data_IF_099876438051
#
_entry.id   IF_099876438051
#
_cell.length_a   1.000
_cell.length_b   1.000
_cell.length_c   1.000
_cell.angle_alpha   90.00
_cell.angle_beta   90.00
_cell.angle_gamma   90.00
#
_symmetry.space_group_name_H-M   'P 1'
#
loop_
_entity.id
_entity.type
_entity.pdbx_description
1 polymer ?
#
# COMPACT_ATOMS: atom_id res chain seq x y z
N UNK A 1 -21.32 5.14 -18.65
CA UNK A 1 -21.36 6.41 -18.12
C UNK A 1 -19.30 6.85 -18.81
N UNK A 2 -19.74 7.55 -19.80
CA UNK A 2 -17.88 8.39 -20.20
C UNK A 2 -17.68 9.19 -19.23
N UNK A 3 -16.96 9.50 -18.12
CA UNK A 3 -16.08 10.94 -17.98
C UNK A 3 -15.78 11.43 -19.56
N UNK A 4 -15.98 12.66 -19.64
CA UNK A 4 -14.92 13.02 -20.59
C UNK A 4 -13.75 14.70 -20.03
N UNK A 5 -13.85 14.50 -18.41
CA UNK A 5 -12.77 15.24 -17.94
C UNK A 5 -12.16 14.42 -16.45
N UNK A 6 -11.28 14.35 -16.23
CA UNK A 6 -10.90 13.53 -14.95
C UNK A 6 -9.97 14.25 -13.86
N UNK A 7 -10.13 14.52 -12.87
CA UNK A 7 -9.20 15.36 -11.95
C UNK A 7 -8.81 14.62 -10.49
N UNK A 8 -8.15 13.63 -10.03
CA UNK A 8 -6.95 13.52 -8.91
C UNK A 8 -6.96 14.82 -8.16
N UNK A 9 -7.27 14.03 -6.83
CA UNK A 9 -6.58 14.74 -5.88
C UNK A 9 -4.89 15.11 -5.92
N UNK A 10 -3.92 14.25 -6.63
CA UNK A 10 -3.06 14.18 -7.10
C UNK A 10 -2.94 15.62 -8.21
N UNK A 11 -3.54 15.96 -8.90
CA UNK A 11 -3.82 17.22 -9.64
C UNK A 11 -3.72 16.23 -11.41
N UNK A 12 -3.24 15.33 -11.22
CA UNK A 12 -3.43 14.84 -12.52
C UNK A 12 -4.76 14.69 -13.07
N UNK A 13 -4.78 14.34 -14.35
CA UNK A 13 -6.34 13.81 -15.34
C UNK A 13 -6.31 12.86 -16.32
N UNK A 14 -5.24 11.80 -15.76
CA UNK A 14 -5.04 11.09 -16.64
C UNK A 14 -5.89 9.76 -15.95
N UNK A 15 -6.69 8.62 -16.57
CA UNK A 15 -7.49 7.59 -16.79
C UNK A 15 -7.34 6.83 -15.30
N UNK A 16 -5.89 6.59 -14.57
CA UNK A 16 -5.31 6.18 -13.62
C UNK A 16 -4.10 6.69 -13.57
N UNK A 17 -3.74 6.96 -11.96
CA UNK A 17 -2.31 6.98 -11.47
C UNK A 17 -1.83 6.05 -10.54
N UNK A 18 -0.46 5.91 -10.21
CA UNK A 18 0.37 5.25 -9.78
C UNK A 18 0.67 5.54 -8.42
N UNK A 19 0.25 4.81 -7.49
CA UNK A 19 0.24 5.69 -5.80
C UNK A 19 0.97 4.93 -4.75
N UNK A 20 2.22 5.71 -4.89
CA UNK A 20 3.25 4.18 -4.39
C UNK A 20 3.07 5.06 -2.59
N UNK A 21 2.38 5.92 -2.28
CA UNK A 21 2.07 6.18 -0.43
C UNK A 21 0.65 6.11 0.25
N UNK A 22 0.81 5.59 1.09
CA UNK A 22 -0.80 5.14 1.63
C UNK A 22 -1.25 6.56 2.01
N UNK A 23 -1.97 7.02 1.96
CA UNK A 23 -3.53 8.04 1.97
C UNK A 23 -4.81 8.25 1.49
N UNK A 24 -5.14 8.96 1.53
CA UNK A 24 -6.41 9.23 1.22
C UNK A 24 -6.81 10.03 -0.78
N UNK A 25 -6.90 9.34 -1.33
CA UNK A 25 -6.95 9.64 -3.17
C UNK A 25 -8.72 9.84 -3.14
N UNK A 26 -8.84 10.67 -3.90
CA UNK A 26 -10.18 10.80 -4.92
C UNK A 26 -10.19 11.24 -5.97
N UNK A 27 -10.97 11.04 -7.22
CA UNK A 27 -11.36 11.94 -8.58
C UNK A 27 -12.33 12.65 -8.24
N UNK A 28 -12.35 13.71 -9.20
CA UNK A 28 -13.73 14.27 -9.68
C UNK A 28 -13.96 13.78 -10.97
N UNK A 29 -15.07 13.61 -11.59
CA UNK A 29 -15.18 13.35 -12.97
C UNK A 29 -16.40 14.44 -13.70
N UNK A 30 -16.10 14.80 -15.11
CA UNK A 30 -17.29 15.34 -15.38
C UNK A 30 -17.62 14.94 -16.95
N UNK A 31 -19.02 14.87 -16.95
CA UNK A 31 -19.71 14.71 -18.27
C UNK A 31 -20.50 15.69 -18.25
N UNK A 32 -20.06 16.50 -19.06
CA UNK A 32 -21.01 18.15 -19.28
C UNK A 32 -20.81 18.28 -17.84
N UNK A 33 -22.47 19.18 -17.82
CA UNK A 33 -22.81 19.46 -16.02
C UNK A 33 -22.59 18.67 -15.01
N UNK A 34 -22.59 17.67 -15.18
CA UNK A 34 -22.76 16.24 -14.43
C UNK A 34 -21.52 15.90 -13.79
N UNK A 35 -21.18 16.49 -12.41
CA UNK A 35 -20.14 16.10 -11.82
C UNK A 35 -20.34 14.98 -10.80
N UNK A 36 -19.28 13.54 -10.59
CA UNK A 36 -19.18 12.65 -9.41
C UNK A 36 -17.71 13.05 -9.03
N UNK A 37 -18.21 12.29 -7.78
CA UNK A 37 -16.45 12.43 -7.13
C UNK A 37 -16.76 10.67 -6.49
N UNK A 38 -15.41 10.51 -6.27
CA UNK A 38 -15.44 8.96 -5.80
C UNK A 38 -13.90 9.33 -4.80
N UNK A 39 -13.67 8.44 -4.01
CA UNK A 39 -12.56 8.13 -3.13
C UNK A 39 -12.33 6.74 -2.79
N UNK A 40 -10.60 6.98 -2.51
CA UNK A 40 -10.04 5.56 -1.71
C UNK A 40 -9.44 5.63 -0.65
N UNK A 41 -9.07 4.93 0.64
CA UNK A 41 -8.18 4.95 1.20
C UNK A 41 -7.11 3.92 1.03
N UNK A 42 -6.23 4.59 0.92
CA UNK A 42 -4.90 3.53 0.03
C UNK A 42 -4.12 2.78 1.64
N UNK A 43 -3.97 2.09 2.40
CA UNK A 43 -3.36 1.86 3.69
C UNK A 43 -2.05 1.07 3.07
N UNK A 44 -0.67 1.44 3.87
CA UNK A 44 0.23 0.38 4.18
C UNK A 44 -0.37 -0.83 4.28
N UNK A 45 0.45 -1.98 2.98
CA UNK A 45 0.22 -3.25 4.05
C UNK A 45 1.28 -4.08 4.32
N UNK A 46 1.34 -3.65 5.98
CA UNK A 46 2.65 -3.82 6.88
C UNK A 46 2.17 -5.61 6.86
N UNK A 47 1.72 -6.22 5.94
CA UNK A 47 2.13 -7.35 6.29
C UNK A 47 3.39 -8.16 6.15
N UNK A 48 3.88 -8.79 7.22
CA UNK A 48 4.67 -9.60 7.44
C UNK A 48 4.78 -10.86 8.00
N UNK A 49 4.89 -11.70 6.27
CA UNK A 49 4.99 -13.21 6.89
C UNK A 49 5.68 -13.49 7.50
N UNK A 50 5.17 -13.80 8.61
CA UNK A 50 5.59 -14.83 9.69
C UNK A 50 5.37 -16.36 9.58
N UNK A 51 6.45 -17.18 8.90
CA UNK A 51 5.90 -18.50 8.88
C UNK A 51 5.31 -19.08 10.09
N UNK A 52 4.99 -19.87 10.16
CA UNK A 52 4.46 -20.92 10.90
C UNK A 52 5.04 -22.06 11.34
N UNK A 53 6.15 -22.64 10.60
CA UNK A 53 6.96 -23.70 10.87
C UNK A 53 8.36 -23.00 10.53
N UNK A 54 9.47 -23.52 11.47
CA UNK A 54 10.74 -23.20 11.66
C UNK A 54 11.49 -24.81 11.06
N UNK A 55 12.17 -24.20 10.62
CA UNK A 55 13.07 -25.57 9.88
C UNK A 55 14.65 -25.27 9.38
N UNK A 56 15.11 -25.19 10.83
CA UNK A 56 16.45 -24.83 10.29
C UNK A 56 17.32 -25.49 9.87
N UNK A 57 17.33 -25.59 8.46
CA UNK A 57 17.97 -25.47 7.23
C UNK A 57 18.78 -25.20 6.50
N UNK A 58 19.38 -23.77 6.61
CA UNK A 58 19.72 -23.27 6.40
C UNK A 58 20.12 -23.05 4.57
N UNK A 59 18.15 -22.80 4.20
CA UNK A 59 17.90 -22.37 3.13
C UNK A 59 17.50 -20.95 2.92
N UNK A 60 17.27 -20.43 3.88
CA UNK A 60 17.48 -18.90 3.87
C UNK A 60 15.31 -18.78 3.85
N UNK A 61 14.76 -19.97 4.42
CA UNK A 61 13.26 -19.97 4.40
C UNK A 61 13.29 -20.20 6.21
N UNK A 62 12.66 -19.83 6.94
CA UNK A 62 12.10 -20.32 8.60
C UNK A 62 13.39 -20.48 8.70
N UNK A 63 14.66 -20.54 8.83
CA UNK A 63 15.79 -20.60 9.66
C UNK A 63 15.58 -19.66 10.91
N UNK A 64 15.25 -19.06 11.09
CA UNK A 64 15.17 -18.07 12.45
C UNK A 64 13.57 -17.84 12.87
N UNK A 65 13.58 -18.27 14.66
CA UNK A 65 12.65 -17.85 15.60
C UNK A 65 13.06 -16.74 15.77
N UNK A 66 12.31 -15.30 15.32
CA UNK A 66 12.25 -14.04 16.06
C UNK A 66 11.20 -14.13 16.81
N UNK A 67 11.52 -13.98 18.45
CA UNK A 67 10.55 -13.32 19.70
C UNK A 67 9.44 -11.61 18.84
N UNK A 68 8.35 -11.78 18.74
CA UNK A 68 7.56 -10.70 18.18
C UNK A 68 8.06 -9.21 19.19
N UNK A 69 8.68 -9.60 20.51
CA UNK A 69 9.16 -7.97 20.76
C UNK A 69 10.29 -7.46 20.39
N UNK A 70 11.33 -8.16 19.45
CA UNK A 70 12.05 -7.91 18.91
C UNK A 70 12.10 -7.46 17.68
N UNK A 71 10.84 -7.67 17.47
CA UNK A 71 9.91 -6.91 15.29
C UNK A 71 9.39 -6.03 16.05
N UNK A 72 9.13 -5.59 16.91
CA UNK A 72 8.26 -4.28 17.16
C UNK A 72 9.31 -2.78 18.00
N UNK A 73 10.43 -3.54 18.09
CA UNK A 73 11.98 -2.64 18.33
C UNK A 73 12.50 -2.27 16.88
N UNK A 74 12.59 -1.77 16.46
CA UNK A 74 13.42 -1.46 14.76
C UNK A 74 15.29 -1.84 15.41
N UNK A 75 15.13 -2.62 15.56
CA UNK A 75 16.81 -3.48 15.60
C UNK A 75 18.02 -3.13 14.08
N UNK A 76 18.21 -1.99 14.78
CA UNK A 76 19.94 -2.10 14.12
C UNK A 76 21.15 -3.27 14.74
N UNK A 77 21.40 -4.16 14.05
CA UNK A 77 22.22 -4.63 14.79
C UNK A 77 23.87 -3.94 14.29
N UNK A 78 24.53 -3.56 14.55
CA UNK A 78 26.38 -3.15 14.41
C UNK A 78 27.00 -4.45 14.90
N UNK A 79 27.62 -5.07 13.72
CA UNK A 79 28.28 -5.74 14.25
C UNK A 79 29.50 -5.87 14.85
#
# INVERSE_FOLDING_TARGET
MNANTLLWSTGETSSSILVTQPGYYWVKAWNGSCVTTDSIWIRRDCYLNIPNAFSPNTDGLNDYFLPRELLSSGLTFSA
#
